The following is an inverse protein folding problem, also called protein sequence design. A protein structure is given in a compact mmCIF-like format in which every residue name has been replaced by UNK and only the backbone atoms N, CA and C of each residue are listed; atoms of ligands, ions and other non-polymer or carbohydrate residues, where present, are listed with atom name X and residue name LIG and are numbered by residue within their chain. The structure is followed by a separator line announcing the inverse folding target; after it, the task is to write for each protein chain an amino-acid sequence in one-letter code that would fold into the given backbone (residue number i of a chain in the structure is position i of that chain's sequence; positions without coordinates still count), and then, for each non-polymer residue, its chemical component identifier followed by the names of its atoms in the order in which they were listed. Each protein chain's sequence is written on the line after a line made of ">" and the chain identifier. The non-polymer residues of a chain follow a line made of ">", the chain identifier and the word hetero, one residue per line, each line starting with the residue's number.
data_IF_209915330901
#
_entry.id   IF_209915330901
#
_cell.length_a   1.000
_cell.length_b   1.000
_cell.length_c   1.000
_cell.angle_alpha   90.00
_cell.angle_beta   90.00
_cell.angle_gamma   90.00
#
_symmetry.space_group_name_H-M   'P 1'
#
loop_
_entity.id
_entity.type
_entity.pdbx_description
1 polymer ?
#
# COMPACT_ATOMS: atom_id res chain seq x y z
N UNK A 1 -17.18 16.98 13.04
CA UNK A 1 -16.30 16.89 11.51
C UNK A 1 -14.82 16.70 11.20
N UNK A 2 -14.51 15.93 10.68
CA UNK A 2 -13.30 15.14 9.86
C UNK A 2 -12.79 15.92 8.89
N UNK A 3 -12.48 17.03 8.68
CA UNK A 3 -11.82 17.86 7.95
C UNK A 3 -10.94 16.77 6.99
N UNK A 4 -11.79 16.51 5.74
CA UNK A 4 -10.99 16.10 4.71
C UNK A 4 -9.49 16.70 4.20
N UNK A 5 -8.51 17.31 4.63
CA UNK A 5 -7.87 17.85 4.37
C UNK A 5 -7.18 17.00 2.98
N UNK A 6 -7.15 17.35 2.20
CA UNK A 6 -6.55 17.39 0.68
C UNK A 6 -5.00 17.25 0.84
N UNK A 7 -4.52 16.27 1.58
CA UNK A 7 -2.80 16.22 1.94
C UNK A 7 -2.38 16.23 0.30
N UNK A 8 -1.54 17.15 -0.22
CA UNK A 8 -1.27 17.26 -1.30
C UNK A 8 -0.11 16.35 -1.70
N UNK A 9 -0.08 14.88 -1.72
CA UNK A 9 1.31 14.14 -1.99
C UNK A 9 2.53 14.87 -2.56
N UNK A 10 3.51 15.51 -1.60
CA UNK A 10 4.45 15.70 -1.94
C UNK A 10 5.20 14.81 -2.89
N UNK A 11 6.17 14.90 -4.14
CA UNK A 11 6.62 14.36 -4.67
C UNK A 11 7.64 13.30 -4.20
N UNK A 12 8.41 13.42 -2.83
CA UNK A 12 9.05 12.41 -1.92
C UNK A 12 7.79 11.42 -1.19
N UNK A 13 6.97 11.69 -0.88
CA UNK A 13 6.10 10.90 -0.41
C UNK A 13 5.64 9.96 -1.51
N UNK A 14 5.19 10.52 -2.65
CA UNK A 14 4.81 9.30 -3.73
C UNK A 14 5.70 8.50 -4.06
N UNK A 15 7.11 9.06 -4.20
CA UNK A 15 8.26 8.20 -4.31
C UNK A 15 8.54 7.45 -3.61
N UNK A 16 8.17 7.36 -2.12
CA UNK A 16 8.23 6.38 -0.68
C UNK A 16 7.19 5.74 -1.17
N UNK A 17 6.13 5.88 -1.68
CA UNK A 17 4.93 5.28 -1.48
C UNK A 17 4.79 4.16 -2.92
N UNK A 18 5.62 4.65 -4.01
CA UNK A 18 5.53 3.69 -4.95
C UNK A 18 6.79 2.50 -4.45
N UNK A 19 7.94 3.35 -3.94
CA UNK A 19 8.63 2.17 -3.39
C UNK A 19 8.45 1.01 -2.32
N UNK A 20 7.34 1.22 -1.56
CA UNK A 20 7.03 0.17 -0.97
C UNK A 20 6.13 -0.02 -1.47
N UNK A 21 5.31 -0.04 -2.04
CA UNK A 21 4.36 -1.11 -3.37
C UNK A 21 5.34 -1.80 -4.08
N UNK A 22 6.05 -1.17 -4.66
CA UNK A 22 7.38 -1.90 -5.73
C UNK A 22 7.92 -3.32 -4.94
N UNK A 23 8.33 -2.94 -3.62
CA UNK A 23 9.13 -3.76 -3.04
C UNK A 23 7.91 -4.97 -2.73
N UNK A 24 6.91 -4.87 -2.17
CA UNK A 24 5.77 -5.60 -2.26
C UNK A 24 5.29 -6.66 -3.50
N UNK A 25 5.24 -5.82 -4.02
CA UNK A 25 4.66 -6.28 -5.51
C UNK A 25 6.00 -7.13 -6.03
N UNK A 26 7.42 -6.81 -5.69
CA UNK A 26 8.22 -7.56 -6.08
C UNK A 26 8.49 -9.43 -5.25
N UNK A 27 7.88 -8.94 -3.76
CA UNK A 27 8.05 -10.16 -2.40
C UNK A 27 6.96 -11.29 -2.68
N UNK A 28 5.76 -10.61 -3.26
CA UNK A 28 4.90 -11.47 -3.70
C UNK A 28 4.75 -12.27 -5.18
N UNK A 29 5.75 -11.67 -6.10
CA UNK A 29 5.34 -11.76 -7.66
C UNK A 29 4.35 -11.54 -7.88
N UNK A 30 3.40 -10.14 -7.29
CA UNK A 30 2.43 -9.83 -8.47
C UNK A 30 2.66 -8.78 -9.14
N UNK A 31 1.66 -9.33 -10.53
CA UNK A 31 1.85 -8.27 -11.61
C UNK A 31 1.33 -7.00 -11.12
N UNK A 32 1.91 -5.65 -11.34
CA UNK A 32 1.26 -4.20 -11.03
C UNK A 32 -0.05 -3.63 -11.60
N UNK A 33 -0.08 -4.57 -12.60
CA UNK A 33 -1.85 -4.84 -13.11
C UNK A 33 -2.95 -5.31 -12.42
N UNK A 34 -2.36 -6.67 -11.29
CA UNK A 34 -3.11 -7.13 -10.87
C UNK A 34 -4.27 -6.36 -10.00
N UNK A 35 -5.21 -7.47 -9.86
CA UNK A 35 -6.46 -6.88 -8.77
C UNK A 35 -5.90 -7.22 -7.45
N UNK A 36 -4.72 -7.86 -6.74
CA UNK A 36 -4.08 -7.65 -5.56
C UNK A 36 -2.89 -6.33 -5.77
N UNK A 37 -1.98 -6.32 -6.52
CA UNK A 37 -1.44 -4.86 -6.65
C UNK A 37 -2.29 -3.16 -6.64
N UNK A 38 -3.35 -3.49 -7.24
CA UNK A 38 -4.41 -2.40 -7.45
C UNK A 38 -5.07 -2.04 -5.70
N UNK A 39 -5.52 -3.74 -4.82
CA UNK A 39 -6.35 -3.47 -3.88
C UNK A 39 -5.13 -2.93 -2.61
N UNK A 40 -3.73 -3.37 -3.24
CA UNK A 40 -2.62 -3.03 -2.09
C UNK A 40 -2.41 -1.33 -2.20
N UNK A 41 -2.03 -1.22 -3.57
CA UNK A 41 -2.00 0.37 -3.95
C UNK A 41 -3.29 1.37 -3.12
N UNK A 42 -4.07 1.32 -3.44
CA UNK A 42 -5.23 1.43 -2.03
C UNK A 42 -4.87 1.59 -1.07
N UNK A 43 -5.01 0.63 -0.69
CA UNK A 43 -4.71 0.24 1.31
C UNK A 43 -3.60 1.50 1.67
N UNK A 44 -2.25 1.18 1.00
CA UNK A 44 -1.14 2.41 1.16
C UNK A 44 -1.81 3.56 0.92
N UNK A 45 -2.20 4.29 -0.08
CA UNK A 45 -2.72 5.39 -0.22
C UNK A 45 -3.61 5.31 1.01
N UNK A 46 -4.81 4.92 1.25
CA UNK A 46 -5.65 5.30 2.47
C UNK A 46 -5.30 5.07 3.53
N UNK A 47 -4.24 4.70 4.25
CA UNK A 47 -3.57 4.58 5.42
C UNK A 47 -2.44 5.95 5.66
N UNK A 48 -2.28 6.22 4.20
CA UNK A 48 -1.15 7.49 4.18
C UNK A 48 -1.99 8.33 4.26
N UNK A 49 -2.79 8.84 3.87
CA UNK A 49 -4.24 9.86 4.14
C UNK A 49 -4.86 9.74 5.72
N UNK A 50 -4.87 8.76 6.21
CA UNK A 50 -5.32 8.76 7.56
C UNK A 50 -4.15 9.28 8.38
N UNK A 51 -2.78 9.46 8.10
CA UNK A 51 -1.97 9.75 8.65
C UNK A 51 -0.26 8.96 9.40
N UNK A 52 -0.90 7.65 8.79
CA UNK A 52 0.71 7.21 8.63
C UNK A 52 1.70 7.64 7.38
N UNK A 53 2.42 8.83 7.48
CA UNK A 53 3.56 8.80 6.67
C UNK A 53 4.49 8.03 6.63
N UNK A 54 5.09 7.73 7.27
CA UNK A 54 6.42 6.89 8.36
C UNK A 54 6.20 5.68 7.34
N UNK A 55 7.34 5.13 6.17
CA UNK A 55 7.95 4.42 5.22
C UNK A 55 8.01 2.76 5.88
N UNK A 56 8.39 3.11 6.65
CA UNK A 56 8.74 1.77 7.86
C UNK A 56 7.38 1.26 8.23
N UNK A 57 6.30 2.35 8.42
CA UNK A 57 5.13 1.97 9.23
C UNK A 57 4.43 1.20 8.37
N UNK A 58 4.28 2.05 7.07
CA UNK A 58 3.83 1.80 5.67
C UNK A 58 4.62 0.39 5.30
N UNK A 59 5.35 -0.12 5.33
CA UNK A 59 6.19 -1.47 4.60
C UNK A 59 5.33 -2.47 5.63
N UNK A 60 5.48 -2.30 7.24
CA UNK A 60 5.10 -3.34 8.11
C UNK A 60 3.29 -3.62 7.86
N UNK A 61 2.74 -2.67 7.31
CA UNK A 61 0.83 -2.35 7.39
C UNK A 61 0.88 -3.25 5.71
N UNK A 62 1.72 -2.56 5.26
CA UNK A 62 1.98 -3.25 3.88
C UNK A 62 2.01 -4.71 3.70
N UNK A 63 3.24 -5.29 4.01
CA UNK A 63 3.32 -6.38 3.90
C UNK A 63 2.10 -7.67 4.73
N UNK A 64 1.86 -7.20 6.00
CA UNK A 64 0.40 -7.66 6.71
C UNK A 64 -0.26 -8.07 6.12
N UNK A 65 -0.74 -6.70 5.11
CA UNK A 65 -2.44 -6.83 4.18
C UNK A 65 -1.81 -7.77 3.14
N UNK A 66 -0.32 -7.61 2.83
CA UNK A 66 -0.41 -8.74 1.62
C UNK A 66 -0.32 -10.04 1.69
N UNK A 67 0.03 -10.82 3.05
CA UNK A 67 0.66 -11.68 3.39
C UNK A 67 -1.29 -12.48 3.49
N UNK A 68 -2.28 -11.49 4.14
CA UNK A 68 -3.43 -12.39 4.05
C UNK A 68 -4.03 -12.11 2.76
N UNK A 69 -3.87 -11.02 1.56
CA UNK A 69 -4.05 -11.09 0.06
C UNK A 69 -3.79 -12.36 -0.63
N UNK A 70 -2.40 -12.97 -0.42
CA UNK A 70 -2.07 -13.94 -0.96
C UNK A 70 -2.94 -15.59 -0.24
N UNK A 71 -2.86 -15.67 1.05
CA UNK A 71 -3.90 -16.72 1.92
C UNK A 71 -4.56 -16.52 1.16
N UNK A 72 -5.72 -15.84 1.00
CA UNK A 72 -6.96 -15.73 0.27
C UNK A 72 -7.02 -16.09 -1.02
N UNK A 73 -6.18 -16.63 -1.54
CA UNK A 73 -6.30 -16.74 -2.74
C UNK A 73 -5.67 -18.72 -3.00
N UNK A 74 -5.30 -19.24 -1.71
CA UNK A 74 -4.81 -20.77 -1.68
C UNK A 74 -6.07 -21.82 -1.14
N UNK A 75 -7.61 -21.02 -0.53
CA UNK A 75 -8.59 -21.75 -0.38
C UNK A 75 -9.36 -21.64 -1.18
N UNK A 76 -9.43 -22.00 -2.45
CA UNK A 76 -10.58 -22.49 -3.11
C UNK A 76 -10.54 -23.78 -4.11
#
# INVERSE_FOLDING_TARGET
>A
MRSTQCIALSQPDIDTLQRVFDDICAEHRWPRDSVRARRHARMLIDEYLAGTTNEQLLLVVGRWFASRLAETSTSA
#
